data_IF_101937937604
#
_entry.id   IF_101937937604
#
_cell.length_a   1.000
_cell.length_b   1.000
_cell.length_c   1.000
_cell.angle_alpha   90.00
_cell.angle_beta   90.00
_cell.angle_gamma   90.00
#
_symmetry.space_group_name_H-M   'P 1'
#
loop_
_entity.id
_entity.type
_entity.pdbx_description
1 polymer ?
#
# COMPACT_ATOMS: atom_id res chain seq x y z
N UNK A 1 -18.38 23.42 -15.89
CA UNK A 1 -19.41 23.39 -15.17
C UNK A 1 -19.77 21.94 -15.21
N UNK A 2 -18.95 20.49 -14.93
CA UNK A 2 -19.51 19.05 -15.04
C UNK A 2 -20.61 19.11 -14.26
N UNK A 3 -21.62 18.43 -15.11
CA UNK A 3 -22.94 18.16 -14.85
C UNK A 3 -23.01 16.84 -13.64
N UNK A 4 -23.78 17.22 -12.54
CA UNK A 4 -23.81 16.37 -11.46
C UNK A 4 -24.67 14.96 -11.56
N UNK A 5 -24.78 14.77 -12.52
CA UNK A 5 -25.68 13.74 -13.11
C UNK A 5 -24.38 12.89 -13.30
N UNK A 6 -23.28 13.09 -14.10
CA UNK A 6 -22.12 12.29 -14.19
C UNK A 6 -21.12 11.61 -13.31
N UNK A 7 -21.28 12.36 -12.44
CA UNK A 7 -20.79 11.89 -10.73
C UNK A 7 -21.23 10.87 -9.79
N UNK A 8 -22.32 11.17 -10.19
CA UNK A 8 -23.07 10.47 -9.65
C UNK A 8 -23.51 8.78 -10.08
N UNK A 9 -23.30 8.69 -11.28
CA UNK A 9 -23.50 7.63 -12.38
C UNK A 9 -21.91 7.05 -12.22
N UNK A 10 -21.12 7.77 -12.02
CA UNK A 10 -19.14 7.17 -12.32
C UNK A 10 -19.34 6.72 -11.03
N UNK A 11 -19.30 6.96 -9.61
CA UNK A 11 -19.59 6.79 -8.32
C UNK A 11 -20.31 4.86 -8.14
N UNK A 12 -21.43 5.88 -8.79
CA UNK A 12 -22.10 4.31 -8.40
C UNK A 12 -21.55 3.49 -9.14
N UNK A 13 -21.18 3.46 -10.38
CA UNK A 13 -20.48 2.35 -11.46
C UNK A 13 -19.20 2.03 -10.78
N UNK A 14 -18.29 2.78 -10.14
CA UNK A 14 -17.19 2.03 -9.20
C UNK A 14 -17.89 1.80 -8.14
N UNK A 15 -18.71 2.14 -7.02
CA UNK A 15 -19.10 1.26 -5.86
C UNK A 15 -19.71 0.04 -6.29
N UNK A 16 -20.91 -0.52 -7.78
CA UNK A 16 -21.26 -1.73 -8.41
C UNK A 16 -19.89 -2.41 -8.34
N UNK A 17 -19.02 -1.61 -9.35
CA UNK A 17 -17.89 -2.36 -9.71
C UNK A 17 -16.88 -3.24 -8.09
N UNK A 18 -16.99 -2.42 -7.69
CA UNK A 18 -15.88 -2.92 -6.13
C UNK A 18 -16.68 -3.99 -5.55
N UNK A 19 -18.29 -3.59 -5.30
CA UNK A 19 -18.96 -4.98 -4.62
C UNK A 19 -19.39 -6.22 -5.67
N UNK A 20 -18.96 -6.29 -6.63
CA UNK A 20 -19.08 -7.37 -7.75
C UNK A 20 -17.63 -8.36 -8.17
N UNK A 21 -16.11 -7.38 -7.65
CA UNK A 21 -15.25 -7.99 -7.65
C UNK A 21 -15.28 -9.37 -6.83
N UNK A 22 -15.03 -10.83 -7.37
CA UNK A 22 -14.63 -11.83 -6.66
C UNK A 22 -13.22 -12.13 -7.28
N UNK A 23 -12.31 -11.55 -6.75
CA UNK A 23 -11.05 -11.34 -7.82
C UNK A 23 -10.28 -12.44 -6.90
N UNK A 24 -9.22 -12.88 -7.64
CA UNK A 24 -8.22 -14.25 -7.88
C UNK A 24 -7.20 -13.45 -6.05
N UNK A 25 -6.95 -14.79 -5.41
CA UNK A 25 -6.47 -14.52 -3.97
C UNK A 25 -4.91 -14.14 -4.67
N UNK A 26 -4.46 -14.01 -5.78
CA UNK A 26 -3.34 -13.42 -6.37
C UNK A 26 -3.09 -12.23 -6.79
N UNK A 27 -4.46 -11.77 -7.23
CA UNK A 27 -5.07 -10.32 -7.30
C UNK A 27 -5.14 -9.24 -6.70
N UNK A 28 -5.89 -10.22 -5.94
CA UNK A 28 -5.65 -9.03 -4.33
C UNK A 28 -5.04 -8.85 -3.25
N UNK A 29 -3.80 -9.65 -3.45
CA UNK A 29 -2.28 -9.90 -2.90
C UNK A 29 -1.61 -8.80 -3.68
N UNK A 30 -1.88 -8.47 -5.02
CA UNK A 30 -0.97 -7.77 -5.72
C UNK A 30 -1.07 -6.22 -5.33
N UNK A 31 -2.64 -6.28 -5.49
CA UNK A 31 -3.21 -5.01 -5.29
C UNK A 31 -2.75 -4.32 -4.04
N UNK A 32 -3.15 -5.39 -2.73
CA UNK A 32 -2.70 -4.72 -1.57
C UNK A 32 -0.93 -4.47 -1.54
N UNK A 33 -0.21 -5.31 -2.34
CA UNK A 33 1.68 -4.83 -2.30
C UNK A 33 1.47 -3.98 -2.89
N UNK A 34 1.31 -3.35 -3.63
CA UNK A 34 1.12 -2.27 -4.63
C UNK A 34 0.97 -0.66 -3.63
N UNK A 35 -0.57 -1.15 -2.63
CA UNK A 35 -0.60 -0.22 -2.09
C UNK A 35 -0.17 -0.06 -1.08
N UNK A 36 0.68 -1.05 -0.21
CA UNK A 36 1.77 -1.08 0.69
C UNK A 36 2.86 -0.65 0.08
N UNK A 37 3.49 -0.85 -0.86
CA UNK A 37 4.59 0.20 -1.58
C UNK A 37 4.36 1.80 -1.34
N UNK A 38 2.85 2.21 -2.41
CA UNK A 38 2.69 3.62 -2.13
C UNK A 38 2.62 4.34 -0.90
N UNK A 39 1.75 3.50 -0.20
CA UNK A 39 1.90 3.77 1.46
C UNK A 39 2.70 4.47 2.13
N UNK A 40 3.99 3.38 1.96
CA UNK A 40 5.64 3.47 2.66
C UNK A 40 5.91 4.71 2.21
N UNK A 41 6.18 4.49 0.95
CA UNK A 41 7.09 5.42 -0.25
C UNK A 41 6.29 6.99 -0.17
N UNK A 42 7.10 8.09 -0.09
CA UNK A 42 7.05 9.34 0.47
C UNK A 42 5.86 9.81 -0.79
N UNK A 43 4.77 9.97 -0.96
CA UNK A 43 3.87 10.11 -2.12
C UNK A 43 3.25 11.28 -1.81
N UNK A 44 3.52 12.71 -0.84
CA UNK A 44 3.28 13.66 -0.36
C UNK A 44 1.82 13.73 0.01
N UNK A 45 0.99 12.57 0.67
CA UNK A 45 -0.66 13.11 0.44
C UNK A 45 -1.45 12.40 -1.20
N UNK A 46 -0.36 12.32 -2.38
CA UNK A 46 -1.24 11.67 -3.59
C UNK A 46 -1.02 10.48 -3.40
N UNK A 47 -0.88 9.45 -2.48
CA UNK A 47 -1.01 7.81 -2.10
C UNK A 47 -2.01 7.47 -3.11
N UNK A 48 -3.18 7.87 -2.25
CA UNK A 48 -4.72 7.13 -2.43
C UNK A 48 -5.33 7.61 -4.33
N UNK A 49 -4.51 9.16 -4.92
CA UNK A 49 -4.76 9.16 -5.96
C UNK A 49 -4.19 8.43 -6.77
N UNK A 50 -2.70 8.12 -6.57
CA UNK A 50 -2.01 7.39 -7.65
C UNK A 50 -2.18 5.86 -7.46
N UNK A 51 -2.59 5.31 -6.44
CA UNK A 51 -3.26 3.75 -5.98
C UNK A 51 -4.67 3.84 -6.98
N UNK A 52 -5.75 4.74 -7.44
CA UNK A 52 -6.61 4.28 -7.89
C UNK A 52 -6.18 4.52 -8.88
N UNK A 53 -5.46 5.35 -9.60
CA UNK A 53 -4.94 5.04 -10.75
C UNK A 53 -4.17 4.54 -11.72
N UNK A 54 -3.81 3.64 -10.76
CA UNK A 54 -2.75 2.13 -10.32
C UNK A 54 -4.01 0.85 -10.84
N UNK A 55 -4.88 1.14 -9.76
CA UNK A 55 -5.84 -0.01 -10.16
C UNK A 55 -6.55 -0.50 -11.16
N UNK A 56 -6.60 1.50 -11.90
CA UNK A 56 -7.34 1.42 -13.23
C UNK A 56 -6.55 1.27 -14.06
N UNK A 57 -5.04 1.39 -14.59
CA UNK A 57 -4.61 1.03 -15.67
C UNK A 57 -4.13 -0.52 -15.50
N UNK A 58 -3.57 -1.29 -14.47
CA UNK A 58 -3.19 -2.05 -14.16
C UNK A 58 -4.58 -2.71 -14.31
N UNK A 59 -5.96 -3.01 -14.16
CA UNK A 59 -7.30 -3.77 -13.75
C UNK A 59 -7.02 -3.94 -12.71
N UNK A 60 -6.33 -3.78 -11.35
CA UNK A 60 -6.35 -4.13 -10.16
C UNK A 60 -7.17 -3.97 -8.92
N UNK A 61 -7.51 -4.75 -7.79
CA UNK A 61 -8.32 -4.87 -6.80
C UNK A 61 -8.51 -3.31 -6.20
N UNK A 62 -8.99 -2.27 -6.34
CA UNK A 62 -9.48 -1.22 -5.83
C UNK A 62 -9.16 -1.36 -4.35
N UNK A 63 -10.45 -2.28 -3.66
CA UNK A 63 -10.66 -2.26 -2.33
C UNK A 63 -9.12 -2.15 -1.56
N UNK A 64 -8.66 -3.69 -2.00
CA UNK A 64 -7.12 -4.10 -1.45
C UNK A 64 -6.10 -3.34 -1.77
N UNK A 65 -5.92 -3.14 -2.76
CA UNK A 65 -5.30 -1.20 -2.91
C UNK A 65 -5.16 -0.55 -2.15
N UNK A 66 -6.35 -0.07 -2.03
CA UNK A 66 -6.58 1.30 -0.71
C UNK A 66 -6.18 0.27 0.29
N UNK A 67 -6.69 -0.45 0.66
CA UNK A 67 -6.09 -0.82 2.17
C UNK A 67 -4.97 -1.14 2.49
N UNK A 68 -4.02 -0.98 1.43
CA UNK A 68 -2.81 -1.67 1.50
C UNK A 68 -1.98 0.31 1.67
N UNK A 69 -2.46 1.28 0.90
CA UNK A 69 -2.01 2.44 1.06
C UNK A 69 -2.16 2.87 2.76
N UNK A 70 -3.07 2.39 3.55
CA UNK A 70 -3.46 2.48 5.13
C UNK A 70 -2.03 2.22 6.32
N UNK A 71 -1.58 1.48 5.50
CA UNK A 71 -0.52 0.87 6.45
C UNK A 71 0.75 1.81 6.80
N UNK A 72 0.46 3.09 6.35
CA UNK A 72 0.98 4.41 7.13
C UNK A 72 -0.05 5.01 7.64
N UNK A 73 -0.47 4.64 8.39
CA UNK A 73 -1.65 5.99 9.51
C UNK A 73 -0.65 6.48 11.07
N UNK A 74 -1.66 7.44 11.20
CA UNK A 74 -1.17 8.00 12.66
C UNK A 74 -0.45 7.39 13.53
N UNK A 75 -0.06 6.14 13.56
CA UNK A 75 0.15 4.81 14.90
C UNK A 75 1.86 4.69 14.12
N UNK A 76 1.14 4.18 12.79
CA UNK A 76 2.67 3.11 12.33
C UNK A 76 3.44 3.95 11.56
N UNK A 77 2.76 5.51 11.24
CA UNK A 77 4.27 6.80 10.96
C UNK A 77 5.14 6.98 11.43
N UNK A 78 5.02 7.21 12.65
CA UNK A 78 5.97 7.50 13.19
C UNK A 78 7.28 6.33 13.23
N UNK A 79 6.81 5.03 13.02
CA UNK A 79 8.07 3.82 12.96
C UNK A 79 8.28 4.24 11.64
N UNK A 80 7.40 3.78 10.58
CA UNK A 80 7.71 3.90 9.16
C UNK A 80 9.25 4.90 8.49
N UNK A 81 9.05 6.00 9.37
CA UNK A 81 9.78 7.09 9.11
C UNK A 81 10.85 7.12 9.82
N UNK A 82 11.42 6.37 10.86
CA UNK A 82 12.15 6.08 11.86
C UNK A 82 13.12 5.44 11.08
N UNK A 83 12.60 3.96 10.85
CA UNK A 83 12.72 3.24 9.98
C UNK A 83 13.61 3.31 8.65
N UNK A 84 12.85 4.19 7.57
CA UNK A 84 13.42 4.41 6.16
C UNK A 84 15.33 5.42 6.73
N UNK A 85 14.92 6.64 7.70
CA UNK A 85 15.73 7.09 7.91
C UNK A 85 16.94 6.77 8.41
N UNK A 86 16.74 5.70 9.39
CA UNK A 86 17.94 4.92 9.79
C UNK A 86 18.51 3.93 9.21
N UNK A 87 17.57 3.55 8.22
CA UNK A 87 17.92 2.49 7.43
C UNK A 87 19.32 3.24 5.67
N UNK A 88 18.28 4.51 5.75
CA UNK A 88 19.14 5.42 4.94
C UNK A 88 20.25 6.31 5.28
N UNK A 89 20.64 6.39 6.54
CA UNK A 89 21.87 6.90 7.41
C UNK A 89 22.93 5.58 7.56
N UNK A 90 22.28 4.69 7.38
CA UNK A 90 23.41 3.32 7.72
C UNK A 90 23.64 3.09 6.34
N UNK A 91 22.71 3.16 5.42
CA UNK A 91 23.57 2.85 3.73
C UNK A 91 24.62 4.21 3.37
N UNK A 92 24.52 5.16 4.33
CA UNK A 92 24.92 6.72 3.36
C UNK A 92 26.46 7.04 4.35
N UNK A 93 26.39 6.48 5.70
CA UNK A 93 27.32 6.43 6.80
C UNK A 93 28.43 5.14 7.09
N UNK A 94 27.59 4.26 6.91
CA UNK A 94 27.87 3.10 7.63
C UNK A 94 27.53 3.02 9.09
N UNK A 95 26.96 4.13 9.65
CA UNK A 95 26.58 4.36 11.61
C UNK A 95 25.60 4.28 11.17
N UNK A 96 24.36 3.89 12.20
CA UNK A 96 23.06 4.45 12.78
C UNK A 96 23.57 5.24 14.29
N UNK A 97 23.49 6.70 13.39
CA UNK A 97 23.74 7.71 14.30
C UNK A 97 22.15 8.32 14.10
N UNK A 98 21.40 9.10 15.06
CA UNK A 98 20.26 9.55 15.36
C UNK A 98 20.93 11.37 14.64
N UNK A 99 20.74 11.48 13.51
CA UNK A 99 21.90 13.03 12.74
C UNK A 99 20.15 13.35 12.56
N UNK A 100 19.71 14.09 13.30
CA UNK A 100 18.26 15.31 13.39
C UNK A 100 18.86 16.35 12.03
N UNK A 101 17.53 17.12 11.29
CA UNK A 101 17.76 17.61 10.21
C UNK A 101 18.90 19.03 10.68
N UNK A 102 19.09 19.36 12.03
CA UNK A 102 19.97 20.91 12.17
C UNK A 102 21.09 20.41 12.02
N UNK A 103 21.46 18.60 12.04
CA UNK A 103 23.03 18.80 11.52
C UNK A 103 23.27 17.95 10.39
N UNK A 104 22.35 17.35 10.09
CA UNK A 104 22.32 16.85 8.33
C UNK A 104 21.98 18.29 7.30
N UNK A 105 21.66 19.04 7.50
CA UNK A 105 21.12 20.06 6.68
C UNK A 105 19.74 19.08 5.59
N UNK A 106 18.54 20.02 5.17
CA UNK A 106 17.24 19.74 4.75
C UNK A 106 17.76 18.19 3.46
N UNK A 107 18.81 18.96 2.63
CA UNK A 107 18.30 18.03 1.31
C UNK A 107 19.40 16.61 1.84
N UNK A 108 20.74 16.43 2.54
CA UNK A 108 20.56 15.30 3.01
C UNK A 108 20.05 14.62 3.87
N UNK A 109 19.34 14.82 4.55
CA UNK A 109 18.21 14.57 5.69
C UNK A 109 17.36 13.64 4.42
N UNK A 110 16.81 14.02 3.48
CA UNK A 110 15.55 13.98 2.68
C UNK A 110 15.91 12.84 2.08
N UNK A 111 17.11 13.11 1.42
CA UNK A 111 18.03 11.73 0.68
C UNK A 111 18.09 10.68 1.10
N UNK A 112 18.80 10.94 2.26
CA UNK A 112 18.87 9.13 3.68
C UNK A 112 17.26 9.06 3.47
N UNK A 113 16.51 10.22 4.24
CA UNK A 113 15.26 8.98 3.73
C UNK A 113 14.47 8.30 2.91
N UNK A 114 14.65 8.91 1.44
CA UNK A 114 14.17 8.68 0.16
C UNK A 114 14.86 7.41 -0.02
N UNK A 115 16.21 6.87 -0.06
CA UNK A 115 16.84 5.84 -0.02
C UNK A 115 16.25 4.91 0.96
N UNK A 116 16.10 5.19 2.06
CA UNK A 116 15.66 4.53 3.44
C UNK A 116 14.44 3.76 2.44
N UNK A 117 13.55 5.06 2.64
CA UNK A 117 12.28 4.42 1.84
C UNK A 117 12.10 3.36 1.08
N UNK A 118 13.09 3.60 -0.55
CA UNK A 118 13.13 2.76 -1.24
C UNK A 118 13.10 1.06 -1.15
N UNK A 119 13.85 1.32 0.24
CA UNK A 119 14.32 -0.23 0.43
C UNK A 119 13.00 -0.92 1.15
N UNK A 120 13.17 0.03 2.43
CA UNK A 120 11.61 -0.80 2.97
C UNK A 120 10.20 -0.62 2.67
N UNK A 121 10.08 0.41 1.28
CA UNK A 121 8.55 -0.02 0.82
C UNK A 121 8.95 -1.35 -0.23
N UNK A 122 10.08 -1.97 -0.69
CA UNK A 122 9.96 -2.79 -1.61
C UNK A 122 9.80 -4.01 -0.62
N UNK A 123 10.40 -3.83 0.41
CA UNK A 123 10.98 -5.21 1.19
C UNK A 123 9.29 -5.58 2.22
N UNK A 124 8.74 -4.61 2.69
CA UNK A 124 6.98 -4.58 3.44
C UNK A 124 6.22 -4.52 2.04
N UNK A 125 6.10 -4.45 0.81
CA UNK A 125 5.25 -4.18 -0.41
C UNK A 125 5.52 -6.35 -0.54
N UNK A 126 6.74 -6.74 -0.90
CA UNK A 126 7.01 -7.93 -1.30
C UNK A 126 6.56 -9.23 0.02
N UNK A 127 6.80 -8.80 1.06
CA UNK A 127 6.53 -9.36 2.47
C UNK A 127 5.03 -9.73 2.80
N UNK A 128 3.79 -8.39 2.22
CA UNK A 128 2.89 -8.38 2.38
C UNK A 128 2.09 -8.85 1.00
N UNK A 129 2.68 -9.17 0.21
CA UNK A 129 2.00 -10.09 -0.82
C UNK A 129 1.95 -11.31 -0.51
N UNK A 130 2.69 -11.83 0.35
CA UNK A 130 2.60 -13.32 0.79
C UNK A 130 1.59 -13.49 1.52
N UNK A 131 1.75 -12.49 2.81
CA UNK A 131 1.01 -12.66 3.76
C UNK A 131 -0.62 -12.85 3.62
N UNK A 132 -0.75 -11.35 2.81
CA UNK A 132 -1.69 -11.50 2.11
C UNK A 132 -2.14 -12.63 1.10
N UNK A 133 -1.81 -12.71 0.79
CA UNK A 133 -2.08 -14.43 -0.39
C UNK A 133 -2.28 -15.69 0.75
N UNK A 134 -1.36 -15.67 1.23
CA UNK A 134 -1.73 -17.12 2.30
C UNK A 134 -3.17 -16.60 3.53
N UNK A 135 -3.37 -15.11 3.76
CA UNK A 135 -4.66 -15.08 4.53
C UNK A 135 -5.88 -15.71 3.60
N UNK A 136 -5.84 -15.06 2.34
CA UNK A 136 -7.07 -15.19 1.38
C UNK A 136 -7.16 -16.65 1.09
N UNK A 137 -6.23 -17.31 0.72
CA UNK A 137 -6.34 -19.03 0.45
C UNK A 137 -6.96 -19.56 1.54
N UNK A 138 -6.23 -19.32 2.64
CA UNK A 138 -6.86 -19.96 4.00
C UNK A 138 -8.02 -19.95 4.40
N UNK A 139 -8.94 -18.80 4.44
CA UNK A 139 -9.91 -18.53 4.42
C UNK A 139 -11.05 -18.79 3.29
N UNK A 140 -11.00 -19.07 2.10
CA UNK A 140 -11.44 -19.24 1.07
C UNK A 140 -11.43 -21.11 0.76
N UNK A 141 -10.14 -21.76 1.76
CA UNK A 141 -10.50 -23.16 1.89
C UNK A 141 -11.49 -23.41 3.17
N UNK A 142 -11.24 -22.29 4.40
CA UNK A 142 -12.15 -23.11 5.37
C UNK A 142 -13.13 -22.72 4.88
N UNK A 143 -13.77 -21.37 4.06
CA UNK A 143 -15.34 -21.03 3.62
C UNK A 143 -15.89 -22.44 3.10
N UNK A 144 -15.10 -22.88 1.79
CA UNK A 144 -15.67 -23.71 1.13
C UNK A 144 -15.64 -25.09 2.04
N UNK A 145 -14.98 -25.78 2.97
CA UNK A 145 -15.40 -27.16 3.76
C UNK A 145 -16.78 -26.56 4.41
N UNK A 146 -16.97 -25.26 5.17
CA UNK A 146 -18.44 -25.15 6.10
C UNK A 146 -19.84 -25.09 5.39
N UNK A 147 -19.60 -24.64 3.91
CA UNK A 147 -20.81 -25.19 2.92
C UNK A 147 -20.94 -26.58 2.33
N UNK A 148 -21.80 -27.66 3.27
CA UNK A 148 -21.73 -29.09 3.37
C UNK A 148 -22.31 -28.50 1.91
N UNK A 149 -22.18 -29.53 0.83
CA UNK A 149 -23.25 -30.22 -0.30
C UNK A 149 -24.34 -30.48 0.24
N UNK A 150 -25.38 -29.82 -0.19
CA UNK A 150 -26.93 -30.05 -0.19
C UNK A 150 -26.97 -30.61 -1.91
N UNK A 151 -26.67 -31.99 -1.49
CA UNK A 151 -27.30 -33.08 -3.17
C UNK A 151 -28.78 -32.80 -2.27
#
# INVERSE_FOLDING_TARGET
MMKKRSIKRFLRYIYLKLVRIQDTPEKIALSFSVGVFIGIFPTFGLGGIIMILICYLFKLNYIAGILGTFIMNYFTSPFFWALSYMLGDFITTGEIKWRGLERTGAKIFILRYLLGNLIISILFSILSYFVVKNIIITYRKRKRKVKPSSS
#
